data_IF_308753217742
#
_entry.id   IF_308753217742
#
_cell.length_a   1.000
_cell.length_b   1.000
_cell.length_c   1.000
_cell.angle_alpha   90.00
_cell.angle_beta   90.00
_cell.angle_gamma   90.00
#
_symmetry.space_group_name_H-M   'P 1'
#
loop_
_entity.id
_entity.type
_entity.pdbx_description
1 polymer ?
#
# COMPACT_ATOMS: atom_id res chain seq x y z
N UNK A 1 16.17 20.42 -0.14
CA UNK A 1 15.16 19.11 -1.00
C UNK A 1 15.11 18.04 -0.76
N UNK A 2 13.88 18.04 0.17
CA UNK A 2 13.32 16.63 0.35
C UNK A 2 11.89 15.92 0.04
N UNK A 3 11.96 15.50 -0.74
CA UNK A 3 11.22 14.73 -1.07
C UNK A 3 9.61 15.08 -0.95
N UNK A 4 8.80 15.22 -1.81
CA UNK A 4 7.37 15.98 -2.19
C UNK A 4 6.11 14.85 -2.11
N UNK A 5 6.73 13.55 -1.82
CA UNK A 5 5.78 12.52 -1.42
C UNK A 5 6.17 10.94 -1.10
N UNK A 6 5.63 10.24 -0.01
CA UNK A 6 6.20 9.34 0.99
C UNK A 6 4.88 8.01 -0.05
N UNK A 7 5.13 7.67 -1.11
CA UNK A 7 4.53 6.22 -1.54
C UNK A 7 5.41 5.15 -0.89
N UNK A 8 4.48 4.53 0.19
CA UNK A 8 4.68 3.29 0.97
C UNK A 8 3.21 2.77 0.12
N UNK A 9 4.44 1.60 -0.42
CA UNK A 9 3.87 0.01 -0.81
C UNK A 9 4.52 -0.77 0.39
N UNK A 10 3.45 -1.46 0.83
CA UNK A 10 3.67 -2.95 1.84
C UNK A 10 2.75 -3.63 1.13
N UNK A 11 3.41 -4.58 0.34
CA UNK A 11 2.83 -5.69 -0.13
C UNK A 11 2.79 -6.73 0.59
N UNK A 12 1.73 -7.15 1.86
CA UNK A 12 1.60 -8.18 2.28
C UNK A 12 1.38 -9.46 1.49
N UNK A 13 1.36 -10.30 1.92
CA UNK A 13 0.93 -11.55 0.84
C UNK A 13 0.73 -12.38 2.21
N UNK A 14 -0.40 -12.92 2.71
CA UNK A 14 -0.58 -14.39 3.05
C UNK A 14 -0.31 -15.81 2.18
N UNK A 15 0.97 -16.33 2.30
CA UNK A 15 1.00 -17.65 1.96
C UNK A 15 0.70 -18.68 2.67
N UNK A 16 -0.49 -19.19 2.65
CA UNK A 16 -1.09 -20.14 3.25
C UNK A 16 -0.02 -21.37 2.38
N UNK A 17 0.78 -22.05 3.02
CA UNK A 17 1.53 -23.42 2.80
C UNK A 17 0.51 -24.19 2.40
N UNK A 18 -0.46 -24.78 2.39
CA UNK A 18 -1.44 -25.34 1.61
C UNK A 18 -0.66 -26.17 -0.01
N UNK A 19 -0.02 -27.41 0.08
CA UNK A 19 0.71 -28.12 -0.96
C UNK A 19 -0.23 -28.62 -1.94
N UNK A 20 -0.48 -28.16 -2.78
CA UNK A 20 -0.76 -28.80 -4.79
C UNK A 20 -0.62 -27.80 -6.00
N UNK A 21 0.48 -28.51 -6.62
CA UNK A 21 0.49 -28.85 -7.93
C UNK A 21 -0.69 -27.83 -8.94
N UNK A 22 0.09 -26.77 -9.66
CA UNK A 22 -0.16 -25.91 -10.70
C UNK A 22 0.26 -24.94 -11.35
N UNK A 23 0.65 -25.11 -12.35
CA UNK A 23 1.44 -23.80 -12.97
C UNK A 23 0.26 -23.23 -13.58
N UNK A 24 -0.58 -22.18 -12.59
CA UNK A 24 -1.52 -21.17 -13.31
C UNK A 24 -0.59 -19.86 -13.09
N UNK A 25 -0.44 -19.11 -14.13
CA UNK A 25 -0.18 -17.71 -13.56
C UNK A 25 -1.21 -16.98 -12.68
N UNK A 26 -0.16 -16.96 -11.21
CA UNK A 26 -0.80 -16.40 -10.51
C UNK A 26 -0.86 -14.77 -10.23
N UNK A 27 -2.33 -14.76 -10.65
CA UNK A 27 -2.62 -13.20 -9.99
C UNK A 27 -3.15 -12.93 -8.66
N UNK A 28 -1.57 -12.47 -8.52
CA UNK A 28 -1.30 -11.38 -7.05
C UNK A 28 -2.33 -10.40 -6.81
N UNK A 29 -2.85 -10.80 -5.32
CA UNK A 29 -3.94 -9.42 -5.12
C UNK A 29 -3.02 -8.33 -4.38
N UNK A 30 -3.04 -7.47 -4.70
CA UNK A 30 -2.56 -6.08 -4.60
C UNK A 30 -3.69 -5.70 -3.22
N UNK A 31 -3.80 -5.87 -1.95
CA UNK A 31 -4.85 -5.45 -0.76
C UNK A 31 -4.01 -4.54 -0.08
N UNK A 32 -4.90 -2.95 -0.14
CA UNK A 32 -4.51 -2.16 0.88
C UNK A 32 -3.11 -1.57 1.17
N UNK A 33 -2.92 -1.21 -0.94
CA UNK A 33 -1.77 0.22 -1.15
C UNK A 33 -2.65 0.94 -0.51
N UNK A 34 -1.76 1.96 -0.32
CA UNK A 34 -2.24 3.60 0.29
C UNK A 34 -1.08 4.78 -0.16
N UNK A 35 -1.37 5.57 -0.29
CA UNK A 35 -0.83 6.73 -1.13
C UNK A 35 -0.92 8.10 0.16
N UNK A 36 0.38 8.56 1.14
CA UNK A 36 -0.03 9.63 1.55
C UNK A 36 0.90 10.93 0.65
N UNK A 37 0.29 12.05 0.94
CA UNK A 37 1.20 12.82 0.45
C UNK A 37 1.92 13.83 1.16
N UNK A 38 2.53 14.70 1.33
CA UNK A 38 3.13 15.73 2.58
C UNK A 38 3.78 16.90 2.18
N UNK A 39 3.11 17.71 1.26
CA UNK A 39 4.14 19.07 0.62
C UNK A 39 4.29 20.18 1.73
N UNK A 40 5.66 20.88 1.33
CA UNK A 40 5.75 21.38 2.44
C UNK A 40 4.92 22.88 2.34
N UNK A 41 3.51 23.35 1.60
CA UNK A 41 2.93 24.08 1.79
C UNK A 41 1.06 23.16 0.76
N UNK A 42 0.53 23.84 1.61
CA UNK A 42 -0.63 23.72 0.91
C UNK A 42 -0.67 23.56 -0.27
N UNK A 43 -1.53 22.22 -1.55
CA UNK A 43 -0.54 22.18 -2.57
C UNK A 43 -2.41 21.35 -3.68
N UNK A 44 -2.13 21.42 -4.51
CA UNK A 44 -3.11 20.94 -5.77
C UNK A 44 -2.54 20.05 -6.01
N UNK A 45 -3.12 18.77 -5.81
CA UNK A 45 -2.10 17.66 -5.91
C UNK A 45 -3.23 16.65 -7.20
N UNK A 46 -2.63 15.88 -8.47
CA UNK A 46 -3.41 15.36 -9.37
C UNK A 46 -2.84 13.86 -9.34
N UNK A 47 -3.67 12.86 -8.91
CA UNK A 47 -2.66 11.37 -8.67
C UNK A 47 -3.13 10.10 -9.63
N UNK A 48 -2.30 9.92 -10.56
CA UNK A 48 -3.31 8.44 -11.53
C UNK A 48 -1.99 7.27 -11.26
N UNK A 49 -3.06 6.41 -11.20
CA UNK A 49 -2.41 5.33 -11.21
C UNK A 49 -2.46 4.44 -12.28
N UNK A 50 -1.56 3.81 -12.63
CA UNK A 50 -1.43 3.00 -13.77
C UNK A 50 -1.28 1.48 -13.54
N UNK A 51 -1.81 0.69 -13.45
CA UNK A 51 -1.79 -0.74 -12.97
C UNK A 51 -1.85 -1.91 -14.14
N UNK A 52 -0.88 -2.64 -13.84
CA UNK A 52 -0.64 -3.51 -14.94
C UNK A 52 -1.21 -5.24 -14.11
N UNK A 53 -2.88 -4.85 -14.44
CA UNK A 53 -3.86 -5.48 -14.08
C UNK A 53 -5.27 -4.75 -13.70
N UNK A 54 -5.48 -4.91 -12.85
CA UNK A 54 -6.91 -4.03 -12.80
C UNK A 54 -7.22 -4.05 -11.23
N UNK A 55 -7.62 -2.75 -11.47
CA UNK A 55 -8.52 -2.12 -9.73
C UNK A 55 -9.55 -3.01 -9.26
N UNK A 56 -9.72 -3.13 -7.85
CA UNK A 56 -10.85 -3.67 -7.64
C UNK A 56 -11.42 -2.85 -6.94
N UNK A 57 -11.25 -2.02 -5.97
CA UNK A 57 -11.40 -1.01 -4.70
C UNK A 57 -10.79 0.40 -5.07
N UNK A 58 -11.72 1.30 -4.97
CA UNK A 58 -10.59 2.48 -4.67
C UNK A 58 -11.72 3.62 -3.64
N UNK A 59 -10.70 3.96 -2.98
CA UNK A 59 -11.37 5.10 -1.46
C UNK A 59 -10.08 6.29 -1.77
N UNK A 60 -10.96 7.45 -1.84
CA UNK A 60 -12.03 8.19 -2.07
C UNK A 60 -11.99 7.74 -3.48
N UNK A 61 -13.46 7.34 -4.51
CA UNK A 61 -13.56 6.87 -5.97
C UNK A 61 -12.92 7.66 -6.91
N UNK A 62 -12.16 6.65 -7.43
CA UNK A 62 -11.23 7.10 -8.41
C UNK A 62 -11.34 8.08 -9.71
N UNK A 63 -12.49 8.21 -9.74
CA UNK A 63 -13.12 8.77 -11.51
C UNK A 63 -12.33 8.75 -12.52
N UNK A 64 -12.67 9.22 -13.41
CA UNK A 64 -11.88 8.97 -14.58
C UNK A 64 -10.57 9.50 -14.92
N UNK A 65 -9.75 10.41 -14.50
CA UNK A 65 -8.86 10.67 -14.31
C UNK A 65 -7.59 10.44 -13.22
N UNK A 66 -8.07 9.97 -11.97
CA UNK A 66 -7.99 9.42 -11.19
C UNK A 66 -8.27 10.44 -9.73
N UNK A 67 -7.43 10.71 -8.99
CA UNK A 67 -7.74 11.35 -7.63
C UNK A 67 -6.63 13.16 -7.87
N UNK A 68 -7.56 13.86 -7.61
CA UNK A 68 -7.72 15.59 -7.13
C UNK A 68 -7.61 15.73 -5.97
N UNK A 69 -6.96 16.23 -5.36
CA UNK A 69 -6.72 16.54 -3.79
C UNK A 69 -6.09 17.88 -3.83
N UNK A 70 -6.38 18.27 -2.91
CA UNK A 70 -5.58 19.39 -1.99
C UNK A 70 -4.96 18.84 -1.21
N UNK A 71 -3.91 18.62 -0.80
CA UNK A 71 -2.98 17.74 -0.07
C UNK A 71 -2.23 19.31 1.15
N UNK A 72 -2.59 18.82 2.41
CA UNK A 72 -2.02 19.48 3.70
C UNK A 72 -0.46 19.03 3.96
N UNK A 73 0.29 19.82 4.30
CA UNK A 73 1.91 19.42 4.44
C UNK A 73 1.16 18.92 6.39
N UNK A 74 0.63 17.92 6.94
CA UNK A 74 0.28 17.25 8.08
C UNK A 74 -0.61 15.91 7.45
N UNK A 75 -0.67 16.12 6.30
CA UNK A 75 -1.21 14.89 5.68
C UNK A 75 -2.73 14.94 5.02
N UNK A 76 -3.27 15.78 5.64
CA UNK A 76 -4.74 16.10 5.03
C UNK A 76 -4.89 15.84 3.88
N UNK A 77 -6.39 15.82 3.21
CA UNK A 77 -6.27 15.43 1.59
C UNK A 77 -7.91 16.30 1.53
N UNK A 78 -8.44 16.93 0.92
CA UNK A 78 -9.84 17.54 0.61
C UNK A 78 -9.68 16.85 -0.84
N UNK A 79 -10.57 16.21 -1.16
CA UNK A 79 -11.06 15.31 -2.32
C UNK A 79 -11.55 16.78 -3.09
N UNK A 80 -11.39 16.75 -4.53
CA UNK A 80 -12.47 17.94 -5.07
C UNK A 80 -13.34 17.09 -5.40
N UNK A 81 -13.88 15.85 -5.77
CA UNK A 81 -15.27 14.95 -6.03
C UNK A 81 -16.10 15.13 -5.48
N UNK A 82 -15.90 15.44 -3.90
CA UNK A 82 -17.10 14.97 -3.34
C UNK A 82 -16.91 15.90 -2.04
N UNK A 83 -15.71 16.79 -2.11
CA UNK A 83 -15.31 17.83 -0.99
C UNK A 83 -14.92 17.78 0.20
N UNK A 84 -14.74 16.18 0.28
CA UNK A 84 -14.44 15.68 1.90
C UNK A 84 -13.29 15.28 1.81
N UNK A 85 -12.82 15.34 3.43
CA UNK A 85 -11.67 14.80 3.87
C UNK A 85 -10.87 13.39 4.30
N UNK A 86 -10.06 13.45 3.95
CA UNK A 86 -9.20 12.15 3.90
C UNK A 86 -7.97 11.97 4.12
N UNK A 87 -7.23 11.06 4.74
CA UNK A 87 -6.02 10.74 5.67
C UNK A 87 -4.85 10.36 4.07
N UNK A 88 -5.73 9.48 3.62
CA UNK A 88 -4.80 9.48 2.28
C UNK A 88 -5.82 8.35 1.03
N UNK A 89 -5.13 8.21 0.26
CA UNK A 89 -5.53 7.66 -0.79
C UNK A 89 -5.69 6.12 -1.19
N UNK A 90 -6.43 5.29 -1.29
CA UNK A 90 -6.39 3.73 -0.93
C UNK A 90 -7.03 3.36 -2.20
N UNK A 91 -6.60 2.35 -2.69
CA UNK A 91 -6.77 0.92 -3.66
C UNK A 91 -6.89 -0.39 -3.51
N UNK A 92 -7.40 -1.22 -4.29
CA UNK A 92 -6.76 -2.67 -4.26
C UNK A 92 -7.01 -3.00 -5.60
N UNK A 93 -6.57 -4.11 -6.41
CA UNK A 93 -6.21 -4.75 -7.02
C UNK A 93 -6.04 -6.25 -7.78
N UNK A 94 -6.08 -6.69 -8.67
CA UNK A 94 -5.12 -7.83 -9.12
C UNK A 94 -4.08 -7.44 -9.99
N UNK A 95 -2.89 -7.95 -10.34
CA UNK A 95 -2.38 -7.21 -10.58
C UNK A 95 -1.10 -8.67 -11.20
N UNK A 96 -0.37 -8.67 -12.42
CA UNK A 96 0.37 -9.66 -12.79
C UNK A 96 2.29 -9.75 -12.24
N UNK A 97 2.43 -8.66 -11.09
CA UNK A 97 3.25 -8.74 -10.43
C UNK A 97 3.89 -10.33 -9.77
N UNK A 98 5.09 -10.67 -10.45
CA UNK A 98 5.46 -11.40 -9.47
C UNK A 98 6.60 -11.11 -8.26
N UNK A 99 5.85 -11.58 -7.20
CA UNK A 99 6.44 -10.93 -6.18
C UNK A 99 7.68 -12.21 -5.56
N UNK A 100 9.01 -11.90 -4.47
CA UNK A 100 10.18 -12.65 -4.92
C UNK A 100 10.02 -13.04 -3.36
N UNK A 101 9.47 -14.17 -2.85
CA UNK A 101 9.12 -14.30 -1.42
C UNK A 101 10.65 -15.13 -0.90
N UNK A 102 11.48 -15.37 -2.31
CA UNK A 102 13.04 -15.96 -1.76
C UNK A 102 13.78 -15.25 -0.54
N UNK A 103 12.95 -14.43 -0.11
CA UNK A 103 14.02 -13.66 0.83
C UNK A 103 12.61 -13.02 2.20
N UNK A 104 12.86 -12.99 3.42
CA UNK A 104 12.04 -12.35 4.06
C UNK A 104 11.81 -12.83 5.41
N UNK A 105 10.94 -12.68 6.40
CA UNK A 105 10.30 -13.29 7.98
C UNK A 105 10.06 -14.35 8.15
N UNK A 106 10.46 -15.40 8.88
CA UNK A 106 9.31 -16.47 9.30
C UNK A 106 8.70 -15.68 10.62
N UNK A 107 7.27 -15.70 10.50
CA UNK A 107 7.36 -14.76 12.30
C UNK A 107 6.31 -15.32 12.39
N UNK A 108 5.76 -15.99 13.83
CA UNK A 108 4.65 -16.61 14.36
C UNK A 108 3.32 -15.38 14.30
N UNK A 109 1.99 -16.41 13.98
CA UNK A 109 1.48 -15.34 14.11
C UNK A 109 0.99 -13.96 15.49
N UNK A 110 1.13 -14.63 16.66
CA UNK A 110 1.34 -14.32 18.22
C UNK A 110 2.35 -13.75 18.20
N UNK A 111 3.31 -13.00 17.24
CA UNK A 111 4.08 -12.34 17.04
C UNK A 111 4.13 -10.90 16.33
N UNK A 112 3.47 -11.63 15.28
CA UNK A 112 3.17 -10.35 13.89
C UNK A 112 2.60 -8.90 14.39
N UNK A 113 2.02 -8.73 14.98
CA UNK A 113 1.61 -7.54 15.53
C UNK A 113 3.08 -6.33 15.99
N UNK A 114 4.12 -6.99 16.86
CA UNK A 114 5.24 -6.54 17.57
C UNK A 114 5.98 -6.31 16.16
N UNK A 115 6.43 -7.63 15.32
CA UNK A 115 7.11 -7.55 14.15
C UNK A 115 7.02 -6.40 12.99
N UNK A 116 4.97 -6.63 12.85
CA UNK A 116 4.95 -5.29 11.92
C UNK A 116 5.18 -4.17 12.66
N UNK A 117 5.10 -3.52 13.89
CA UNK A 117 5.27 -2.43 13.94
C UNK A 117 6.35 -2.04 14.13
N UNK A 118 7.70 -2.80 14.76
CA UNK A 118 9.18 -2.54 14.44
C UNK A 118 9.52 -2.28 13.05
N UNK A 119 9.07 -3.08 12.48
CA UNK A 119 9.56 -3.33 10.80
C UNK A 119 9.27 -1.92 10.44
N UNK A 120 7.69 -1.87 10.52
CA UNK A 120 7.35 -0.39 9.88
C UNK A 120 7.94 0.98 10.34
N UNK A 121 7.85 0.58 11.57
CA UNK A 121 8.30 1.90 12.03
C UNK A 121 10.06 2.41 11.33
N UNK A 122 10.72 0.57 11.24
CA UNK A 122 12.26 1.11 10.54
C UNK A 122 12.00 1.67 9.45
N UNK A 123 10.95 1.12 8.49
CA UNK A 123 10.88 1.81 7.71
C UNK A 123 10.08 3.35 7.48
N UNK A 124 10.17 3.92 8.27
CA UNK A 124 9.67 5.41 8.39
C UNK A 124 8.94 5.42 8.72
N UNK A 125 7.28 4.32 8.79
CA UNK A 125 6.29 5.35 8.71
C UNK A 125 5.73 5.32 10.27
N UNK A 126 5.50 6.56 10.16
CA UNK A 126 4.71 7.07 11.49
C UNK A 126 3.55 6.25 12.56
N UNK A 127 3.50 6.34 13.59
CA UNK A 127 2.61 5.41 14.68
C UNK A 127 1.13 5.21 13.77
N UNK A 128 0.68 6.66 13.46
CA UNK A 128 -0.78 6.41 12.35
C UNK A 128 -0.49 5.46 11.21
N UNK A 129 0.43 5.81 10.60
CA UNK A 129 0.60 4.82 9.39
C UNK A 129 0.43 3.44 9.70
N UNK A 130 1.59 2.87 10.19
CA UNK A 130 1.62 1.32 10.85
C UNK A 130 0.95 0.98 11.72
N UNK A 131 0.15 1.77 11.97
CA UNK A 131 -1.63 1.03 12.90
C UNK A 131 -2.32 0.76 12.01
N UNK A 132 -2.74 1.83 10.91
CA UNK A 132 -3.81 1.20 10.20
C UNK A 132 -3.49 0.44 9.22
N UNK A 133 -2.09 0.00 8.92
CA UNK A 133 -1.60 -1.03 8.11
C UNK A 133 -1.43 -2.60 8.77
N UNK A 134 -1.58 -2.17 10.12
CA UNK A 134 -1.87 -3.43 11.01
C UNK A 134 -3.33 -3.96 11.69
N UNK A 135 -4.22 -2.84 11.58
CA UNK A 135 -5.83 -3.15 11.62
C UNK A 135 -6.17 -3.38 10.68
N UNK A 136 -5.74 -3.66 9.39
CA UNK A 136 -6.21 -4.34 8.20
C UNK A 136 -5.57 -5.41 7.99
N UNK A 137 -4.74 -6.02 8.00
CA UNK A 137 -3.74 -7.29 8.14
C UNK A 137 -3.45 -8.03 9.20
N UNK A 138 -3.77 -7.62 10.32
CA UNK A 138 -3.55 -8.37 11.38
C UNK A 138 -4.60 -9.30 11.78
N UNK A 139 -5.67 -9.23 11.46
CA UNK A 139 -6.24 -9.91 11.66
C UNK A 139 -6.47 -11.48 10.71
N UNK A 140 -5.47 -11.47 9.70
CA UNK A 140 -5.44 -11.96 8.11
C UNK A 140 -4.52 -13.48 8.63
N UNK A 141 -3.49 -12.79 10.05
CA UNK A 141 -1.97 -13.26 10.24
C UNK A 141 -1.70 -13.74 11.57
N UNK A 142 -3.39 -13.27 12.38
CA UNK A 142 -2.42 -13.53 14.14
C UNK A 142 -3.06 -14.71 14.16
N UNK A 143 -3.77 -15.52 13.54
CA UNK A 143 -4.13 -16.80 13.96
C UNK A 143 -3.40 -18.06 13.25
N UNK A 144 -2.39 -17.53 11.95
CA UNK A 144 -1.56 -18.53 11.60
C UNK A 144 -0.53 -18.76 12.23
N UNK A 145 0.02 -20.06 11.89
CA UNK A 145 0.98 -20.86 12.87
C UNK A 145 2.15 -19.89 12.82
N UNK A 146 2.57 -19.80 11.21
CA UNK A 146 3.18 -18.75 10.78
C UNK A 146 3.02 -17.89 9.65
N UNK A 147 3.56 -17.10 9.51
CA UNK A 147 3.45 -15.68 8.38
C UNK A 147 4.97 -15.42 8.02
N UNK A 148 4.96 -15.77 6.58
CA UNK A 148 5.87 -15.13 5.50
C UNK A 148 5.60 -14.08 5.33
N UNK A 149 6.78 -12.88 6.03
CA UNK A 149 6.65 -11.57 5.39
C UNK A 149 7.91 -10.98 4.58
N UNK A 150 8.32 -10.15 3.29
CA UNK A 150 8.67 -9.76 2.89
C UNK A 150 8.27 -8.46 2.84
N UNK A 151 9.02 -7.49 2.14
CA UNK A 151 9.18 -5.85 1.71
C UNK A 151 9.96 -5.65 0.13
N UNK A 152 8.74 -5.40 -0.53
CA UNK A 152 9.39 -5.74 -2.07
C UNK A 152 8.98 -4.07 -2.43
N UNK A 153 9.97 -3.76 -3.23
CA UNK A 153 9.74 -1.92 -4.03
C UNK A 153 10.08 -2.30 -5.34
N UNK A 154 10.77 -2.90 -5.96
CA UNK A 154 11.11 -2.38 -7.28
C UNK A 154 9.92 -3.25 -8.07
N UNK A 155 9.51 -4.34 -7.63
CA UNK A 155 8.28 -5.04 -8.43
C UNK A 155 7.36 -4.89 -8.21
N UNK A 156 6.68 -3.88 -7.35
CA UNK A 156 5.82 -3.32 -6.87
C UNK A 156 5.60 -1.94 -7.87
N UNK A 157 6.72 -1.37 -7.77
CA UNK A 157 6.48 0.01 -8.64
C UNK A 157 6.79 0.16 -10.20
N UNK A 158 7.27 -0.81 -10.54
CA UNK A 158 6.95 -1.82 -12.10
C UNK A 158 5.26 -1.92 -12.37
N UNK A 159 5.05 -2.37 -11.58
CA UNK A 159 3.10 -3.22 -11.57
C UNK A 159 2.42 -1.55 -11.34
N UNK A 160 2.43 -0.97 -10.52
CA UNK A 160 1.80 0.04 -10.13
C UNK A 160 2.34 1.20 -10.26
N UNK A 161 2.48 2.15 -10.93
CA UNK A 161 2.68 2.81 -11.50
C UNK A 161 1.84 4.38 -11.16
N UNK A 162 2.72 5.48 -10.30
CA UNK A 162 2.09 6.26 -10.15
C UNK A 162 2.83 7.81 -10.76
N UNK A 163 2.03 8.62 -11.12
CA UNK A 163 2.04 9.25 -11.83
C UNK A 163 1.69 10.71 -10.51
N UNK A 164 2.29 11.77 -10.42
CA UNK A 164 2.01 13.01 -9.61
C UNK A 164 2.20 14.18 -9.96
N UNK A 165 1.13 15.15 -10.43
CA UNK A 165 1.26 16.35 -10.37
C UNK A 165 0.88 17.44 -9.47
N UNK A 166 1.75 18.45 -9.09
CA UNK A 166 3.48 18.66 -9.43
C UNK A 166 4.28 17.32 -8.76
N UNK A 167 5.30 17.08 -9.79
CA UNK A 167 6.22 16.30 -9.30
C UNK A 167 6.42 16.59 -7.84
N UNK A 168 7.37 14.74 -7.42
CA UNK A 168 7.78 15.23 -6.06
C UNK A 168 8.82 15.74 -5.61
#
# INVERSE_FOLDING_TARGET
MKNICRLLAVVLTSVLIGVTTGCTPQSTNSAKPVIYLYPETETEVSVSLSLDGKLTTTYPDYGQEGWNVTASPDGTLINHTDGKEYSYLFWEGTSNAEYDFSKGWCVPGSETAEFLQDSLSALGLTPQEYNEMIVYWLPQMESNSYNLITFQQECYTDSANLEIVPQP
#
